data_IF_061092738799
#
_entry.id   IF_061092738799
#
_cell.length_a   1.000
_cell.length_b   1.000
_cell.length_c   1.000
_cell.angle_alpha   90.00
_cell.angle_beta   90.00
_cell.angle_gamma   90.00
#
_symmetry.space_group_name_H-M   'P 1'
#
loop_
_entity.id
_entity.type
_entity.pdbx_description
1 polymer ?
#
# COMPACT_ATOMS: atom_id res chain seq x y z
N UNK A 1 -70.87 -11.88 -28.85
CA UNK A 1 -69.86 -12.70 -27.91
C UNK A 1 -68.69 -12.50 -28.19
N UNK A 2 -67.61 -11.29 -27.57
CA UNK A 2 -66.39 -11.12 -28.09
C UNK A 2 -65.46 -11.77 -26.90
N UNK A 3 -64.65 -12.72 -27.53
CA UNK A 3 -63.39 -13.01 -26.98
C UNK A 3 -62.45 -12.06 -26.14
N UNK A 4 -62.03 -12.44 -25.38
CA UNK A 4 -61.16 -11.38 -24.74
C UNK A 4 -59.42 -12.65 -24.77
N UNK A 5 -58.58 -11.81 -25.51
CA UNK A 5 -57.68 -12.60 -25.60
C UNK A 5 -56.89 -12.27 -24.30
N UNK A 6 -55.55 -13.13 -23.18
CA UNK A 6 -55.14 -12.45 -22.35
C UNK A 6 -53.66 -11.77 -22.44
N UNK A 7 -53.72 -10.72 -22.48
CA UNK A 7 -52.40 -9.96 -22.68
C UNK A 7 -51.25 -10.34 -21.80
N UNK A 8 -50.21 -11.13 -22.66
CA UNK A 8 -48.88 -11.60 -21.91
C UNK A 8 -47.79 -10.79 -22.12
N UNK A 9 -47.68 -10.21 -20.78
CA UNK A 9 -46.91 -9.17 -20.30
C UNK A 9 -45.80 -10.30 -19.91
N UNK A 10 -44.50 -9.95 -21.45
CA UNK A 10 -43.56 -10.38 -21.13
C UNK A 10 -42.22 -9.51 -20.55
N UNK A 11 -42.14 -9.62 -19.17
CA UNK A 11 -41.10 -9.14 -18.36
C UNK A 11 -40.10 -9.39 -19.03
N UNK A 12 -38.74 -8.87 -20.10
CA UNK A 12 -37.72 -9.37 -19.90
C UNK A 12 -36.87 -8.20 -19.20
N UNK A 13 -36.56 -9.30 -18.07
CA UNK A 13 -35.83 -8.55 -17.08
C UNK A 13 -34.37 -8.41 -17.64
N UNK A 14 -33.73 -7.26 -17.77
CA UNK A 14 -32.58 -6.39 -18.10
C UNK A 14 -31.37 -7.03 -17.43
N UNK A 15 -31.17 -8.10 -17.13
CA UNK A 15 -30.03 -8.42 -15.78
C UNK A 15 -28.81 -7.98 -16.72
N UNK A 16 -28.26 -6.51 -16.09
CA UNK A 16 -27.17 -5.29 -16.11
C UNK A 16 -25.96 -6.81 -15.56
N UNK A 17 -25.63 -7.10 -15.83
CA UNK A 17 -24.20 -7.98 -15.32
C UNK A 17 -22.98 -6.85 -15.31
N UNK A 18 -22.90 -6.72 -14.13
CA UNK A 18 -21.90 -5.77 -13.74
C UNK A 18 -20.98 -6.64 -13.99
N UNK A 19 -19.98 -6.54 -14.95
CA UNK A 19 -18.78 -7.19 -14.95
C UNK A 19 -17.92 -6.23 -14.06
N UNK A 20 -17.41 -6.36 -12.78
CA UNK A 20 -16.55 -5.97 -12.29
C UNK A 20 -15.46 -6.44 -12.84
N UNK A 21 -14.41 -5.56 -13.29
CA UNK A 21 -13.34 -6.24 -13.98
C UNK A 21 -12.25 -6.11 -12.82
N UNK A 22 -12.51 -7.20 -11.67
CA UNK A 22 -11.68 -7.67 -11.10
C UNK A 22 -10.45 -7.99 -11.59
N UNK A 23 -9.56 -6.91 -11.47
CA UNK A 23 -8.42 -7.22 -11.85
C UNK A 23 -7.56 -8.48 -11.44
N UNK A 24 -6.65 -9.38 -12.39
CA UNK A 24 -6.31 -10.54 -11.99
C UNK A 24 -4.93 -10.90 -10.98
N UNK A 25 -5.05 -9.19 -10.03
CA UNK A 25 -4.07 -9.50 -9.25
C UNK A 25 -5.05 -10.28 -7.85
N UNK A 26 -6.01 -9.88 -7.79
CA UNK A 26 -7.03 -10.04 -6.64
C UNK A 26 -7.39 -11.71 -5.93
N UNK A 27 -6.99 -12.92 -6.96
CA UNK A 27 -7.01 -14.15 -6.51
C UNK A 27 -5.81 -14.86 -6.28
N UNK A 28 -4.47 -14.13 -6.82
CA UNK A 28 -3.61 -14.98 -6.85
C UNK A 28 -3.06 -14.59 -5.27
N UNK A 29 -2.86 -13.15 -4.49
CA UNK A 29 -2.37 -12.72 -3.09
C UNK A 29 -3.36 -13.40 -2.30
N UNK A 30 -4.69 -13.84 -2.63
CA UNK A 30 -5.56 -14.56 -1.30
C UNK A 30 -4.62 -16.05 -1.03
N UNK A 31 -5.16 -16.75 -2.17
CA UNK A 31 -4.50 -17.87 -2.13
C UNK A 31 -2.74 -18.16 -1.63
N UNK A 32 -2.11 -16.79 -1.88
CA UNK A 32 -0.83 -17.07 -1.03
C UNK A 32 -0.88 -16.68 0.16
N UNK A 33 -1.91 -15.76 0.61
CA UNK A 33 -1.94 -15.71 1.93
C UNK A 33 -2.32 -16.54 2.79
N UNK A 34 -3.32 -16.97 2.62
CA UNK A 34 -3.71 -18.30 3.39
C UNK A 34 -2.59 -19.44 3.58
N UNK A 35 -1.87 -19.69 2.52
CA UNK A 35 -0.50 -20.62 2.35
C UNK A 35 0.54 -19.97 3.61
N UNK A 36 0.73 -18.77 3.24
CA UNK A 36 1.63 -18.36 4.10
C UNK A 36 1.42 -18.40 5.43
N UNK A 37 -0.03 -18.06 6.08
CA UNK A 37 -0.58 -17.76 7.46
C UNK A 37 -0.62 -18.90 7.77
N UNK A 38 -1.17 -19.98 7.30
CA UNK A 38 -0.79 -21.59 7.91
C UNK A 38 0.71 -21.98 8.14
N UNK A 39 1.67 -21.47 7.55
CA UNK A 39 2.98 -21.66 7.58
C UNK A 39 3.90 -20.64 8.60
N UNK A 40 3.05 -20.06 9.34
CA UNK A 40 3.22 -18.97 10.05
C UNK A 40 3.43 -19.38 11.57
N UNK A 41 4.53 -19.15 12.35
CA UNK A 41 4.45 -19.17 13.69
C UNK A 41 3.40 -18.04 14.41
N UNK A 42 3.22 -17.23 13.64
CA UNK A 42 2.44 -15.80 14.41
C UNK A 42 1.27 -15.77 13.56
N UNK A 43 0.03 -16.69 12.93
CA UNK A 43 -0.96 -16.92 11.85
C UNK A 43 -1.77 -16.21 12.65
N UNK A 44 -2.11 -16.47 14.44
CA UNK A 44 -3.22 -15.93 14.42
C UNK A 44 -3.06 -14.61 15.21
N UNK A 45 -1.77 -14.00 15.24
CA UNK A 45 -1.54 -12.40 15.44
C UNK A 45 -1.55 -12.16 14.25
N UNK A 46 -1.08 -12.76 12.91
CA UNK A 46 -1.45 -11.84 11.91
C UNK A 46 -3.06 -11.87 11.43
N UNK A 47 -3.81 -12.58 11.48
CA UNK A 47 -5.31 -12.89 10.97
C UNK A 47 -5.76 -11.90 12.03
N UNK A 48 -5.77 -11.65 13.39
CA UNK A 48 -6.30 -10.61 14.11
C UNK A 48 -5.77 -8.77 13.43
N UNK A 49 -4.44 -8.68 12.92
CA UNK A 49 -4.03 -7.74 12.59
C UNK A 49 -4.92 -7.52 11.49
N UNK A 50 -4.98 -8.38 10.18
CA UNK A 50 -5.73 -8.76 9.19
C UNK A 50 -7.73 -7.95 9.36
N UNK A 51 -8.07 -8.73 10.27
CA UNK A 51 -9.46 -8.13 10.54
C UNK A 51 -9.57 -6.66 11.54
N UNK A 52 -8.32 -6.56 12.36
CA UNK A 52 -8.80 -5.38 13.32
C UNK A 52 -8.68 -3.88 12.25
N UNK A 53 -7.86 -4.00 11.00
CA UNK A 53 -7.31 -3.43 9.69
C UNK A 53 -8.83 -2.94 9.31
N UNK A 54 -8.94 -1.33 8.88
CA UNK A 54 -10.05 -1.03 8.36
C UNK A 54 -10.11 -1.64 7.00
N UNK A 55 -11.30 -1.15 6.53
CA UNK A 55 -11.70 -2.09 5.45
C UNK A 55 -11.35 -1.81 4.09
N UNK A 56 -10.93 -0.50 4.07
CA UNK A 56 -10.03 0.02 2.68
C UNK A 56 -8.52 -0.18 2.72
N UNK A 57 -8.40 -0.40 4.04
CA UNK A 57 -6.66 -0.66 4.11
C UNK A 57 -6.19 -2.38 4.10
N UNK A 58 -7.77 -2.99 3.96
CA UNK A 58 -7.28 -4.91 4.37
C UNK A 58 -6.55 -5.64 3.15
N UNK A 59 -6.91 -4.66 2.26
CA UNK A 59 -6.45 -5.51 0.66
C UNK A 59 -5.04 -5.29 0.72
N UNK A 60 -4.49 -3.64 1.14
CA UNK A 60 -2.93 -3.97 1.13
C UNK A 60 -2.62 -4.34 2.57
N UNK A 61 -2.78 -4.87 3.69
CA UNK A 61 -2.51 -5.38 4.38
C UNK A 61 -2.27 -6.65 4.37
N UNK A 62 -2.75 -7.34 3.69
CA UNK A 62 -3.09 -8.78 2.82
C UNK A 62 -2.41 -9.07 1.90
N UNK A 63 -2.10 -8.21 1.28
CA UNK A 63 -1.24 -8.63 -0.18
C UNK A 63 0.42 -8.20 0.74
N UNK A 64 0.65 -7.77 1.55
CA UNK A 64 1.82 -7.41 2.39
C UNK A 64 2.06 -8.79 2.82
N UNK A 65 1.20 -9.26 4.00
CA UNK A 65 1.20 -10.26 4.54
C UNK A 65 1.82 -11.02 3.49
N UNK A 66 1.00 -11.39 2.60
CA UNK A 66 1.39 -12.42 1.31
C UNK A 66 2.46 -12.59 0.69
N UNK A 67 3.01 -11.17 0.80
CA UNK A 67 4.20 -11.40 -0.07
C UNK A 67 5.15 -10.80 0.79
N UNK A 68 5.63 -10.79 1.95
CA UNK A 68 6.88 -10.26 2.99
C UNK A 68 7.54 -12.27 3.12
N UNK A 69 8.76 -11.57 3.28
CA UNK A 69 9.66 -12.42 3.96
C UNK A 69 9.29 -13.38 5.21
N UNK A 70 9.41 -14.80 5.33
CA UNK A 70 9.21 -15.30 6.04
C UNK A 70 9.88 -14.71 7.21
N UNK A 71 10.69 -14.49 7.33
CA UNK A 71 11.69 -13.96 8.52
C UNK A 71 11.36 -12.60 8.88
N UNK A 72 10.57 -11.69 8.10
CA UNK A 72 9.69 -10.81 8.45
C UNK A 72 8.42 -11.12 9.15
N UNK A 73 7.64 -11.73 8.49
CA UNK A 73 6.38 -12.53 8.81
C UNK A 73 6.48 -12.96 10.45
N UNK A 74 7.50 -14.03 10.62
CA UNK A 74 7.53 -14.31 12.17
C UNK A 74 8.21 -13.24 13.18
N UNK A 75 8.92 -11.97 12.73
CA UNK A 75 9.67 -11.16 14.08
C UNK A 75 9.16 -9.88 13.76
N UNK A 76 8.99 -9.42 12.34
CA UNK A 76 8.62 -8.24 12.54
C UNK A 76 7.08 -7.56 13.44
N UNK A 77 7.52 -6.52 13.82
CA UNK A 77 6.55 -5.88 14.62
C UNK A 77 4.93 -5.32 13.82
N UNK A 78 4.04 -5.57 14.42
CA UNK A 78 2.98 -5.38 14.00
C UNK A 78 2.41 -3.64 13.70
N UNK A 79 2.91 -2.88 14.55
CA UNK A 79 2.60 -1.71 14.81
C UNK A 79 3.35 -0.68 13.08
N UNK A 80 4.65 -1.38 13.18
CA UNK A 80 5.08 -0.82 11.81
C UNK A 80 4.55 -1.37 10.50
N UNK A 81 3.66 -2.49 10.40
CA UNK A 81 2.83 -3.20 9.33
C UNK A 81 1.86 -2.34 9.09
N UNK A 82 1.21 -1.86 10.41
CA UNK A 82 -0.32 -0.69 10.40
C UNK A 82 0.40 0.49 9.83
N UNK A 83 1.12 1.19 10.48
CA UNK A 83 1.47 2.54 10.22
C UNK A 83 1.92 2.31 8.71
N UNK A 84 2.57 1.77 8.30
CA UNK A 84 3.07 1.65 7.28
C UNK A 84 1.67 1.52 5.96
N UNK A 85 1.10 0.41 6.09
CA UNK A 85 -0.65 0.69 5.62
C UNK A 85 -1.32 1.84 5.45
N UNK A 86 -1.33 2.40 6.57
CA UNK A 86 -2.45 3.28 6.82
C UNK A 86 -1.61 4.40 6.17
N UNK A 87 -0.65 4.61 6.45
CA UNK A 87 0.05 6.13 5.46
C UNK A 87 0.05 5.63 3.65
N UNK A 88 0.35 4.42 3.79
CA UNK A 88 0.41 4.54 1.76
C UNK A 88 -1.19 4.60 1.57
N UNK A 89 -2.30 3.84 2.30
CA UNK A 89 -3.35 4.44 2.00
C UNK A 89 -4.00 5.45 1.57
N UNK A 90 -3.39 6.15 2.63
CA UNK A 90 -3.71 7.78 2.77
C UNK A 90 -2.97 8.69 1.92
N UNK A 91 -2.20 8.20 1.61
CA UNK A 91 -1.67 8.98 0.31
C UNK A 91 -2.58 8.53 -0.74
N UNK A 92 -2.33 7.48 -1.21
CA UNK A 92 -3.36 7.50 -2.40
C UNK A 92 -4.33 7.88 -2.42
N UNK A 93 -5.44 7.86 -1.36
CA UNK A 93 -6.61 8.48 -1.28
C UNK A 93 -6.48 9.83 -1.13
N UNK A 94 -5.86 10.62 -0.61
CA UNK A 94 -5.57 11.74 -0.28
C UNK A 94 -5.76 12.82 -1.39
N UNK A 95 -4.16 12.60 -2.54
CA UNK A 95 -3.76 13.50 -3.34
C UNK A 95 -4.50 13.45 -4.78
N UNK A 96 -5.38 14.11 -5.73
CA UNK A 96 -5.68 13.90 -6.89
C UNK A 96 -4.62 12.81 -7.40
N UNK A 97 -3.58 13.16 -7.68
CA UNK A 97 -2.51 12.88 -8.85
C UNK A 97 -2.24 11.00 -8.25
N UNK A 98 -2.51 11.13 -7.45
CA UNK A 98 -2.14 9.52 -6.51
C UNK A 98 -3.31 8.42 -6.99
N UNK A 99 -4.37 8.88 -6.53
CA UNK A 99 -5.57 8.34 -7.17
C UNK A 99 -5.71 7.75 -8.54
N UNK A 100 -5.04 8.21 -9.53
CA UNK A 100 -4.84 7.29 -10.87
C UNK A 100 -3.86 6.30 -11.34
N UNK A 101 -2.98 5.98 -9.47
CA UNK A 101 -1.84 5.16 -10.00
C UNK A 101 -2.77 3.96 -10.41
N UNK A 102 -2.24 2.92 -11.07
CA UNK A 102 -2.49 1.49 -10.97
C UNK A 102 -2.52 1.04 -9.95
N UNK A 103 -3.18 0.05 -9.42
CA UNK A 103 -3.24 -1.39 -8.21
C UNK A 103 -1.89 -1.87 -8.32
N UNK A 104 -1.54 -2.35 -9.49
CA UNK A 104 0.26 -3.12 -9.44
C UNK A 104 1.21 -2.23 -8.79
N UNK A 105 1.41 -0.64 -9.43
CA UNK A 105 2.39 -0.07 -8.94
C UNK A 105 1.88 0.78 -7.75
N UNK A 106 0.54 0.73 -7.02
CA UNK A 106 0.89 0.68 -5.63
C UNK A 106 1.24 -0.65 -4.65
N UNK A 107 0.28 -1.30 -5.39
CA UNK A 107 1.13 -2.48 -4.20
C UNK A 107 2.32 -3.43 -4.49
N UNK A 108 3.39 -2.92 -5.49
CA UNK A 108 4.68 -3.56 -5.62
C UNK A 108 5.62 -2.34 -5.20
N UNK A 109 5.38 -0.96 -5.51
CA UNK A 109 6.05 0.06 -5.69
C UNK A 109 5.96 1.07 -4.83
N UNK A 110 4.98 1.27 -4.12
CA UNK A 110 4.73 2.23 -2.93
C UNK A 110 4.04 1.61 -1.70
N UNK A 111 3.74 0.38 -1.67
CA UNK A 111 3.11 -0.18 -0.31
C UNK A 111 4.31 -0.95 0.45
N UNK A 112 5.04 -1.50 -0.36
CA UNK A 112 6.41 -2.11 0.36
C UNK A 112 7.20 -1.27 1.49
N UNK A 113 7.70 -1.88 2.82
CA UNK A 113 7.80 -1.37 4.27
C UNK A 113 9.49 -1.05 3.73
N UNK A 114 10.37 -1.98 3.06
CA UNK A 114 11.61 -2.04 3.29
C UNK A 114 12.19 -2.40 1.62
N UNK A 115 13.54 -2.27 1.51
CA UNK A 115 13.82 -2.46 0.22
C UNK A 115 14.76 -3.59 0.67
N UNK A 116 14.73 -4.80 -0.20
CA UNK A 116 15.83 -5.65 0.53
C UNK A 116 16.34 -6.06 1.82
N UNK A 117 17.55 -5.99 2.13
CA UNK A 117 18.20 -5.95 3.13
C UNK A 117 18.03 -4.51 4.19
N UNK A 118 17.01 -3.87 3.95
CA UNK A 118 16.96 -2.52 4.65
C UNK A 118 16.93 -2.83 6.14
N UNK A 119 16.75 -2.12 7.01
CA UNK A 119 16.48 -2.26 8.38
C UNK A 119 15.23 -1.57 8.71
N UNK A 120 14.22 -2.42 9.13
CA UNK A 120 12.88 -2.66 9.25
C UNK A 120 12.22 -1.63 10.14
N UNK A 121 12.07 -0.35 9.84
CA UNK A 121 11.91 0.92 11.01
C UNK A 121 10.34 1.63 10.18
N UNK A 122 10.15 2.43 11.43
CA UNK A 122 9.44 3.27 11.34
C UNK A 122 9.41 4.62 10.23
N UNK A 123 9.05 5.24 9.32
CA UNK A 123 9.33 5.83 8.18
C UNK A 123 8.25 6.62 8.08
N UNK A 124 7.58 5.94 7.83
CA UNK A 124 6.31 6.67 6.45
C UNK A 124 5.63 8.00 7.20
N UNK A 125 5.33 7.77 8.66
CA UNK A 125 4.64 8.75 9.20
C UNK A 125 5.75 10.05 8.73
N UNK A 126 6.76 10.13 9.68
CA UNK A 126 7.84 11.28 9.59
C UNK A 126 7.35 11.84 8.27
N UNK A 127 8.25 10.67 7.37
CA UNK A 127 7.84 11.18 5.96
C UNK A 127 6.89 12.16 5.21
N UNK A 128 5.65 11.72 5.45
CA UNK A 128 4.51 11.83 5.30
C UNK A 128 4.26 13.61 5.97
N UNK A 129 4.56 13.63 6.99
CA UNK A 129 4.79 14.87 8.43
C UNK A 129 5.79 16.18 7.07
N UNK A 130 6.46 15.63 6.73
CA UNK A 130 7.80 16.67 6.26
C UNK A 130 7.07 16.64 4.71
N UNK A 131 6.76 15.96 3.37
CA UNK A 131 6.27 16.27 2.17
C UNK A 131 4.92 16.38 2.17
N UNK A 132 4.20 15.74 2.79
CA UNK A 132 2.50 15.81 1.94
C UNK A 132 2.36 17.52 2.21
N UNK A 133 2.80 18.14 2.89
CA UNK A 133 2.06 19.32 2.91
C UNK A 133 2.73 20.38 1.71
N UNK A 134 3.86 19.70 0.76
CA UNK A 134 4.84 20.30 0.01
C UNK A 134 4.52 19.66 -1.67
N UNK A 135 3.93 18.89 -1.90
CA UNK A 135 2.98 18.11 -2.97
C UNK A 135 1.64 18.17 -3.15
N UNK A 136 0.97 18.11 -1.93
CA UNK A 136 -0.87 18.36 -1.74
C UNK A 136 -1.28 19.28 -2.97
N UNK A 137 -0.62 20.29 -3.70
CA UNK A 137 -1.04 21.01 -4.29
C UNK A 137 -0.47 21.18 -5.83
N UNK A 138 0.36 20.04 -5.95
CA UNK A 138 1.39 19.51 -7.70
C UNK A 138 -0.41 18.63 -8.05
N UNK A 139 0.04 18.93 -9.30
CA UNK A 139 -0.68 18.69 -10.60
C UNK A 139 -0.90 17.55 -11.09
N UNK A 140 0.32 16.96 -11.04
CA UNK A 140 0.61 15.44 -11.13
C UNK A 140 1.31 14.64 -10.52
N UNK A 141 1.88 13.55 -10.61
CA UNK A 141 2.89 12.70 -9.59
C UNK A 141 4.05 13.37 -10.20
N UNK A 142 4.56 13.75 -11.85
CA UNK A 142 5.71 14.14 -12.17
C UNK A 142 6.43 15.68 -11.03
N UNK A 143 5.40 16.30 -10.95
CA UNK A 143 5.28 17.58 -10.54
C UNK A 143 5.65 17.48 -9.27
N UNK A 144 5.03 16.30 -8.76
CA UNK A 144 5.42 15.76 -6.98
C UNK A 144 6.56 14.91 -6.62
N UNK A 145 7.54 14.44 -7.83
CA UNK A 145 8.48 13.99 -7.94
C UNK A 145 9.34 15.28 -8.17
N UNK A 146 9.60 16.02 -9.02
CA UNK A 146 10.51 17.00 -9.22
C UNK A 146 10.28 18.13 -8.02
N UNK A 147 9.32 17.94 -7.32
CA UNK A 147 9.08 19.14 -5.38
C UNK A 147 9.73 18.65 -4.49
N UNK A 148 10.33 17.36 -4.69
CA UNK A 148 10.49 16.08 -3.74
C UNK A 148 12.37 16.27 -3.93
N UNK A 149 12.36 16.11 -5.17
CA UNK A 149 13.64 15.86 -5.42
C UNK A 149 14.26 17.31 -5.30
N UNK A 150 13.97 18.01 -5.32
CA UNK A 150 14.64 19.53 -5.26
C UNK A 150 14.75 19.77 -3.71
N UNK A 151 13.70 19.47 -2.67
CA UNK A 151 13.40 19.43 -1.56
C UNK A 151 14.08 18.86 -0.17
N UNK A 152 14.35 17.68 -0.97
CA UNK A 152 15.01 16.83 0.36
C UNK A 152 15.82 16.99 1.08
N UNK A 153 17.25 17.75 -0.29
CA UNK A 153 18.39 18.22 1.39
C UNK A 153 18.13 19.31 2.15
N UNK A 154 17.13 19.99 1.82
CA UNK A 154 16.44 21.12 2.69
C UNK A 154 15.71 20.46 3.73
N UNK A 155 14.54 19.71 3.63
CA UNK A 155 13.47 19.24 4.09
C UNK A 155 14.16 17.71 5.73
N UNK A 156 15.23 17.26 4.74
CA UNK A 156 15.36 15.75 5.51
C UNK A 156 16.86 16.25 5.96
N UNK A 157 17.73 17.07 5.65
CA UNK A 157 19.11 17.49 6.13
C UNK A 157 19.77 16.42 6.23
N UNK A 158 20.24 15.70 4.82
CA UNK A 158 21.06 14.44 4.76
C UNK A 158 21.69 14.71 3.39
N UNK A 159 23.11 14.64 4.02
CA UNK A 159 24.12 14.46 2.57
C UNK A 159 24.56 13.02 2.22
N UNK A 160 24.83 12.79 1.24
CA UNK A 160 25.23 11.91 1.07
C UNK A 160 26.78 10.99 1.12
N UNK A 161 26.78 10.59 2.00
CA UNK A 161 28.41 9.46 1.92
C UNK A 161 28.56 8.05 1.65
N UNK A 162 29.87 8.30 0.74
CA UNK A 162 30.35 7.40 0.40
C UNK A 162 31.25 6.55 1.25
N UNK A 163 31.39 6.97 2.12
CA UNK A 163 32.36 6.32 3.74
C UNK A 163 31.46 5.45 4.24
N UNK A 164 30.32 4.60 4.13
CA UNK A 164 29.52 4.19 5.13
C UNK A 164 29.91 3.29 5.70
N UNK A 165 29.69 2.79 7.40
CA UNK A 165 30.09 1.82 7.77
C UNK A 165 28.59 0.51 7.75
N UNK A 166 27.48 1.28 7.55
CA UNK A 166 26.19 0.41 7.38
C UNK A 166 25.68 0.54 6.16
N UNK A 167 25.24 -0.59 5.36
CA UNK A 167 24.54 -0.47 3.91
C UNK A 167 22.99 -0.88 3.74
N UNK A 168 22.65 -1.38 4.89
CA UNK A 168 21.24 -1.40 4.81
C UNK A 168 20.34 -0.46 5.93
N UNK A 169 20.67 1.30 5.26
CA UNK A 169 20.53 1.76 6.55
C UNK A 169 18.55 1.83 6.19
N UNK A 170 17.77 2.23 6.99
CA UNK A 170 16.51 2.71 6.98
C UNK A 170 16.81 4.12 6.34
N UNK A 171 15.32 4.77 5.52
CA UNK A 171 15.60 6.07 5.92
C UNK A 171 14.95 6.77 6.94
N UNK A 172 14.43 6.14 7.88
CA UNK A 172 14.95 7.15 9.29
C UNK A 172 16.05 7.03 10.04
N UNK A 173 16.38 5.98 9.73
CA UNK A 173 18.43 5.88 9.66
C UNK A 173 19.15 7.09 9.27
N UNK A 174 18.93 6.44 7.90
CA UNK A 174 19.50 8.05 7.32
C UNK A 174 19.46 9.60 7.81
N UNK A 175 18.13 9.84 8.11
CA UNK A 175 17.45 10.92 8.59
C UNK A 175 18.15 11.43 10.22
N UNK A 176 17.83 10.51 10.75
CA UNK A 176 18.94 10.34 11.87
C UNK A 176 20.28 10.46 12.07
N UNK A 177 21.42 10.33 11.52
CA UNK A 177 22.46 10.03 11.47
C UNK A 177 23.09 11.64 10.45
N UNK A 178 21.73 11.62 9.81
CA UNK A 178 22.29 13.29 8.81
C UNK A 178 22.86 12.58 7.27
N UNK A 179 23.13 11.56 6.84
CA UNK A 179 23.85 10.83 6.01
C UNK A 179 22.75 9.38 5.50
N UNK A 180 23.09 9.81 4.02
CA UNK A 180 22.86 8.84 3.05
C UNK A 180 23.43 8.09 2.06
N UNK A 181 23.39 6.84 2.00
CA UNK A 181 23.94 6.24 1.33
C UNK A 181 23.86 5.22 0.54
#
# INVERSE_FOLDING_TARGET
MRKEAPFFLLLVGLICSLSTCTSGISTDYKRQLETVLNQSSRADSLRLLLHKTPHDEQEAMAYLIAWMPQGDRDTMNLDLLKENVAYACRVRSEFSWTKALPDSIFLNEVLPYAVVDETRDSWRQDFYNRFAPRVAKCADIRAAIDTINRIIPEVVGVEYNTLREKTNQSPAESIRQGMAS
#
